data_IF_429900284996
#
_entry.id   IF_429900284996
#
_cell.length_a   1.000
_cell.length_b   1.000
_cell.length_c   1.000
_cell.angle_alpha   90.00
_cell.angle_beta   90.00
_cell.angle_gamma   90.00
#
_symmetry.space_group_name_H-M   'P 1'
#
loop_
_entity.id
_entity.type
_entity.pdbx_description
1 polymer ?
#
# COMPACT_ATOMS: atom_id res chain seq x y z
N UNK A 1 50.05 0.69 -3.59
CA UNK A 1 48.86 0.60 -4.82
C UNK A 1 47.80 1.28 -4.48
N UNK A 2 47.37 1.63 -5.83
CA UNK A 2 45.75 2.74 -5.64
C UNK A 2 44.57 1.76 -6.23
N UNK A 3 44.23 1.45 -4.88
CA UNK A 3 42.33 1.21 -5.21
C UNK A 3 41.36 2.24 -5.33
N UNK A 4 41.24 2.55 -6.41
CA UNK A 4 40.52 3.81 -7.26
C UNK A 4 38.95 3.52 -6.85
N UNK A 5 38.77 3.61 -6.04
CA UNK A 5 37.25 3.52 -5.18
C UNK A 5 36.66 4.68 -6.41
N UNK A 6 35.86 3.23 -7.73
CA UNK A 6 34.51 3.98 -8.46
C UNK A 6 33.68 3.92 -7.89
N UNK A 7 32.73 5.06 -7.45
CA UNK A 7 31.67 5.67 -7.27
C UNK A 7 30.88 5.58 -8.18
N UNK A 8 30.59 4.57 -8.87
CA UNK A 8 29.93 4.35 -10.80
C UNK A 8 28.37 4.44 -9.40
N UNK A 9 27.49 5.18 -9.80
CA UNK A 9 26.15 4.55 -10.00
C UNK A 9 25.82 3.29 -10.80
N UNK A 10 25.99 1.94 -10.11
CA UNK A 10 25.41 1.20 -10.94
C UNK A 10 24.24 1.36 -11.53
N UNK A 11 23.89 1.91 -12.43
CA UNK A 11 22.76 2.03 -13.06
C UNK A 11 22.52 0.27 -13.97
N UNK A 12 21.05 -0.15 -13.58
CA UNK A 12 20.28 -1.07 -14.04
C UNK A 12 20.64 -1.47 -15.54
N UNK A 13 21.21 -2.35 -16.23
CA UNK A 13 21.31 -1.93 -17.70
C UNK A 13 20.44 -3.19 -18.28
N UNK A 14 19.78 -3.82 -17.20
CA UNK A 14 18.97 -5.39 -17.38
C UNK A 14 17.32 -4.77 -17.17
N UNK A 15 16.98 -5.08 -18.79
CA UNK A 15 15.55 -4.76 -18.68
C UNK A 15 14.79 -5.61 -17.98
N UNK A 16 15.14 -6.91 -17.22
CA UNK A 16 14.13 -7.59 -17.09
C UNK A 16 14.35 -6.95 -15.24
N UNK A 17 15.43 -6.42 -14.84
CA UNK A 17 15.65 -6.19 -13.34
C UNK A 17 15.48 -4.46 -13.69
N UNK A 18 14.96 -3.49 -14.25
CA UNK A 18 14.19 -2.45 -14.65
C UNK A 18 13.48 -2.49 -14.54
N UNK A 19 12.14 -3.87 -15.38
CA UNK A 19 10.43 -3.90 -15.06
C UNK A 19 10.57 -4.31 -13.77
N UNK A 20 11.16 -5.21 -13.01
CA UNK A 20 11.49 -5.67 -11.75
C UNK A 20 11.48 -4.67 -10.79
N UNK A 21 12.10 -3.40 -11.21
CA UNK A 21 12.15 -2.25 -9.97
C UNK A 21 10.86 -1.33 -10.22
N UNK A 22 11.08 -1.61 -11.63
CA UNK A 22 9.13 -0.19 -11.64
C UNK A 22 8.05 -0.91 -10.78
N UNK A 23 8.00 -2.27 -10.98
CA UNK A 23 6.77 -2.86 -10.35
C UNK A 23 7.14 -2.49 -9.01
N UNK A 24 8.21 -2.80 -8.17
CA UNK A 24 8.23 -1.93 -6.87
C UNK A 24 7.63 -1.00 -6.79
N UNK A 25 8.43 0.10 -7.19
CA UNK A 25 7.89 1.27 -7.17
C UNK A 25 6.24 1.48 -7.41
N UNK A 26 5.52 0.83 -8.52
CA UNK A 26 4.12 0.79 -8.51
C UNK A 26 3.53 0.08 -6.87
N UNK A 27 4.30 -0.52 -6.65
CA UNK A 27 3.39 -1.38 -5.36
C UNK A 27 3.78 -0.60 -4.33
N UNK A 28 4.87 0.31 -4.12
CA UNK A 28 5.18 1.03 -3.08
C UNK A 28 4.68 2.50 -3.04
N UNK A 29 4.06 2.84 -4.13
CA UNK A 29 2.81 4.02 -4.32
C UNK A 29 1.70 3.73 -3.74
N UNK A 30 1.44 2.32 -4.23
CA UNK A 30 0.09 1.57 -3.24
C UNK A 30 0.31 1.67 -1.92
N UNK A 31 1.40 0.97 -1.31
CA UNK A 31 1.67 1.82 0.33
C UNK A 31 1.73 3.16 0.80
N UNK A 32 2.46 3.74 0.10
CA UNK A 32 2.08 4.89 0.67
C UNK A 32 0.74 5.96 0.57
N UNK A 33 0.30 5.75 -0.41
CA UNK A 33 -1.26 6.52 -0.45
C UNK A 33 -1.99 5.85 0.00
N UNK A 34 -1.77 4.58 0.62
CA UNK A 34 -2.71 3.62 1.29
C UNK A 34 -2.50 3.95 3.43
N UNK A 35 -1.08 4.35 3.38
CA UNK A 35 0.06 4.75 4.40
C UNK A 35 -0.42 6.06 4.81
N UNK A 36 -0.17 6.75 3.95
CA UNK A 36 -1.01 8.46 4.46
C UNK A 36 -2.07 8.68 5.57
N UNK A 37 -2.83 7.29 5.01
CA UNK A 37 -4.64 7.54 5.67
C UNK A 37 -4.15 7.10 7.24
N UNK A 38 -3.45 6.58 7.79
CA UNK A 38 -3.46 5.68 9.13
C UNK A 38 -3.91 6.83 9.88
N UNK A 39 -3.14 7.90 9.61
CA UNK A 39 -3.90 9.19 10.80
C UNK A 39 -5.16 9.54 10.97
N UNK A 40 -5.68 9.79 9.84
CA UNK A 40 -7.38 9.99 9.86
C UNK A 40 -8.20 9.05 10.39
N UNK A 41 -7.85 7.68 9.96
CA UNK A 41 -8.48 6.34 10.34
C UNK A 41 -8.53 6.70 12.24
N UNK A 42 -6.79 6.66 12.81
CA UNK A 42 -6.76 7.13 14.02
C UNK A 42 -7.80 7.41 14.73
N UNK A 43 -7.77 9.32 14.02
CA UNK A 43 -8.61 10.30 14.75
C UNK A 43 -9.83 9.61 14.34
N UNK A 44 -10.68 9.13 13.52
CA UNK A 44 -11.79 8.61 13.60
C UNK A 44 -12.30 7.89 14.65
N UNK A 45 -11.15 6.87 14.93
CA UNK A 45 -11.42 5.76 16.16
C UNK A 45 -10.92 6.36 17.64
N UNK A 46 -10.39 7.46 17.65
CA UNK A 46 -9.83 8.47 19.11
C UNK A 46 -11.55 8.71 19.27
N UNK A 47 -12.36 9.77 18.28
CA UNK A 47 -13.19 10.51 18.79
C UNK A 47 -14.62 9.72 18.80
N UNK A 48 -14.32 8.54 18.15
CA UNK A 48 -15.88 7.69 18.06
C UNK A 48 -15.80 6.23 19.05
N UNK A 49 -14.49 5.76 19.40
CA UNK A 49 -14.19 4.61 19.85
C UNK A 49 -14.85 3.30 18.78
N UNK A 50 -14.75 3.59 17.79
CA UNK A 50 -14.86 2.62 16.88
C UNK A 50 -14.28 3.17 15.28
N UNK A 51 -13.81 2.00 14.79
CA UNK A 51 -13.38 2.06 13.77
C UNK A 51 -14.29 2.44 12.38
N UNK A 52 -13.50 3.53 11.76
CA UNK A 52 -14.62 4.09 10.49
C UNK A 52 -15.23 2.76 9.74
N UNK A 53 -16.18 3.08 9.21
CA UNK A 53 -17.24 1.86 8.53
C UNK A 53 -17.10 2.57 6.84
N UNK A 54 -16.12 3.69 6.59
CA UNK A 54 -16.04 4.28 5.08
C UNK A 54 -15.31 5.21 4.98
N UNK A 55 -14.95 5.62 3.82
CA UNK A 55 -14.25 7.19 3.87
C UNK A 55 -14.47 8.41 4.61
N UNK A 56 -15.53 8.43 4.27
CA UNK A 56 -16.81 10.03 4.73
C UNK A 56 -16.53 9.82 6.41
N UNK A 57 -16.96 8.72 6.84
CA UNK A 57 -17.07 8.24 8.34
C UNK A 57 -15.82 8.48 8.92
N UNK A 58 -14.56 8.06 8.14
CA UNK A 58 -12.58 8.56 8.12
C UNK A 58 -12.49 9.93 8.09
N UNK A 59 -13.61 11.48 7.59
CA UNK A 59 -13.45 12.72 7.43
C UNK A 59 -12.52 13.09 6.18
N UNK A 60 -12.02 11.79 5.24
CA UNK A 60 -11.54 11.94 4.25
C UNK A 60 -12.42 12.16 2.63
N UNK A 61 -11.38 12.36 1.76
CA UNK A 61 -12.48 12.16 0.43
C UNK A 61 -12.96 11.35 -0.29
N UNK A 62 -14.04 10.74 -0.49
CA UNK A 62 -14.56 9.24 -0.86
C UNK A 62 -13.16 8.34 -1.78
N UNK A 63 -13.24 7.41 -1.99
CA UNK A 63 -12.64 6.28 -2.61
C UNK A 63 -11.92 6.72 -3.95
N UNK A 64 -12.61 6.96 -4.81
CA UNK A 64 -12.47 7.36 -6.24
C UNK A 64 -11.88 8.27 -6.31
N UNK A 65 -11.45 9.26 -5.90
CA UNK A 65 -11.16 10.60 -5.30
C UNK A 65 -9.58 10.87 -5.07
N UNK A 66 -9.12 9.10 -4.47
CA UNK A 66 -8.09 9.01 -3.73
C UNK A 66 -6.71 8.54 -4.76
N UNK A 67 -6.67 8.62 -6.05
CA UNK A 67 -6.04 8.31 -7.03
C UNK A 67 -5.01 8.30 -6.99
N UNK A 68 -3.68 7.35 -7.35
CA UNK A 68 -2.09 7.89 -7.95
C UNK A 68 -2.47 7.63 -9.54
N UNK A 69 -0.53 7.66 -9.87
CA UNK A 69 -0.46 7.42 -10.92
C UNK A 69 -0.87 6.17 -11.08
N UNK A 70 -0.56 4.69 -9.85
CA UNK A 70 -0.83 3.80 -10.46
C UNK A 70 -1.93 2.99 -9.84
N UNK A 71 -2.45 3.70 -8.38
CA UNK A 71 -3.25 3.37 -7.63
C UNK A 71 -4.30 4.28 -8.52
N UNK A 72 -5.88 3.23 -8.18
CA UNK A 72 -7.41 3.44 -9.12
C UNK A 72 -8.32 4.47 -7.73
N UNK A 73 -8.09 3.22 -6.49
CA UNK A 73 -9.06 4.13 -5.22
C UNK A 73 -7.83 3.64 -4.37
N UNK A 74 -8.36 4.52 -3.05
CA UNK A 74 -8.12 4.14 -1.74
C UNK A 74 -9.34 4.32 -0.95
N UNK A 75 -10.01 3.15 -0.56
CA UNK A 75 -11.44 2.79 0.38
C UNK A 75 -10.64 2.14 1.29
N UNK A 76 -11.75 2.41 2.66
CA UNK A 76 -11.75 2.53 3.69
C UNK A 76 -12.94 1.37 4.50
N UNK A 77 -13.02 0.74 5.09
CA UNK A 77 -13.97 -0.12 5.57
C UNK A 77 -14.16 -1.40 4.51
N UNK A 78 -13.53 -1.89 3.91
CA UNK A 78 -13.76 -2.35 2.62
C UNK A 78 -12.35 -3.69 2.73
N UNK A 79 -12.33 -4.59 2.74
CA UNK A 79 -10.77 -5.88 2.76
C UNK A 79 -10.62 -5.82 1.17
N UNK A 80 -9.48 -6.87 1.12
CA UNK A 80 -8.89 -6.86 -0.71
C UNK A 80 -10.32 -7.47 -1.34
N UNK A 81 -10.43 -8.40 -0.19
CA UNK A 81 -12.01 -9.71 -0.97
C UNK A 81 -13.21 -8.55 -1.44
N UNK A 82 -13.23 -7.67 -0.83
CA UNK A 82 -14.50 -7.24 -1.11
C UNK A 82 -15.75 -7.24 -0.13
N UNK A 83 -15.14 -7.86 1.29
CA UNK A 83 -16.23 -7.83 2.87
C UNK A 83 -16.26 -6.48 3.46
N UNK A 84 -17.34 -6.34 4.20
CA UNK A 84 -17.17 -4.75 5.13
C UNK A 84 -15.81 -5.61 6.57
N UNK A 85 -14.87 -4.57 6.59
CA UNK A 85 -14.23 -4.98 7.30
C UNK A 85 -14.11 -2.97 7.83
N UNK A 86 -14.40 -2.58 8.82
CA UNK A 86 -14.18 -1.13 9.32
C UNK A 86 -13.00 -0.77 9.44
N UNK A 87 -12.93 0.44 9.05
CA UNK A 87 -11.00 1.33 9.60
C UNK A 87 -9.92 0.47 8.39
N UNK A 88 -9.99 -0.25 7.88
CA UNK A 88 -9.16 -1.28 7.05
C UNK A 88 -9.23 0.00 5.95
N UNK A 89 -7.67 -0.15 5.28
CA UNK A 89 -7.39 0.90 4.05
C UNK A 89 -7.24 -0.02 2.75
N UNK A 90 -7.74 0.23 1.68
CA UNK A 90 -7.49 -1.05 0.68
C UNK A 90 -6.96 0.04 -0.40
N UNK A 91 -5.99 -0.07 -0.82
CA UNK A 91 -5.65 0.44 -2.52
C UNK A 91 -5.70 -0.60 -3.23
N UNK A 92 -6.01 -0.42 -4.56
CA UNK A 92 -6.84 -1.22 -5.79
C UNK A 92 -5.17 -0.31 -6.66
N UNK A 93 -4.66 -1.24 -7.35
CA UNK A 93 -3.95 -0.71 -8.49
C UNK A 93 -4.85 -0.75 -9.55
N UNK A 94 -4.86 0.40 -10.84
CA UNK A 94 -5.55 0.07 -12.20
C UNK A 94 -5.44 -1.48 -12.50
N UNK A 95 -6.37 -1.79 -13.69
CA UNK A 95 -6.17 -3.32 -14.23
C UNK A 95 -5.60 -3.03 -15.46
N UNK A 96 -5.11 -2.00 -15.80
CA UNK A 96 -4.33 -1.54 -17.09
C UNK A 96 -2.84 -0.77 -16.81
N UNK A 97 -2.61 -0.54 -18.20
CA UNK A 97 -1.12 0.33 -18.50
C UNK A 97 -1.49 2.12 -17.48
N UNK A 98 -0.68 2.65 -16.67
CA UNK A 98 0.78 2.23 -17.02
C UNK A 98 0.92 0.76 -16.13
N UNK A 99 0.23 0.11 -14.93
CA UNK A 99 0.27 -0.77 -14.28
C UNK A 99 1.04 -1.69 -14.88
N UNK A 100 2.03 -2.82 -14.47
CA UNK A 100 2.78 -3.83 -14.61
C UNK A 100 2.18 -4.87 -14.86
N UNK A 101 1.88 -5.68 -15.78
CA UNK A 101 0.97 -6.70 -15.76
C UNK A 101 0.79 -8.04 -14.48
N UNK A 102 2.03 -8.17 -14.17
CA UNK A 102 2.15 -8.56 -12.79
C UNK A 102 0.91 -7.95 -11.71
N UNK A 103 0.51 -6.57 -11.46
CA UNK A 103 0.12 -5.97 -10.70
C UNK A 103 -1.07 -5.69 -10.93
N UNK A 104 -1.32 -6.10 -12.30
CA UNK A 104 -2.99 -4.87 -12.67
C UNK A 104 -4.02 -5.71 -11.75
N UNK A 105 -4.78 -4.67 -11.34
CA UNK A 105 -6.06 -4.93 -10.17
C UNK A 105 -6.06 -5.30 -9.27
N UNK A 106 -4.42 -5.95 -8.96
CA UNK A 106 -3.79 -5.99 -7.20
C UNK A 106 -4.15 -5.10 -6.39
N UNK A 107 -4.46 -5.45 -4.87
CA UNK A 107 -4.39 -4.85 -3.67
C UNK A 107 -3.86 -4.48 -2.55
N UNK A 108 -3.06 -3.39 -1.47
CA UNK A 108 -2.67 -3.75 -0.44
C UNK A 108 -3.47 -3.46 0.25
N UNK A 109 -4.06 -3.92 1.80
CA UNK A 109 -4.56 -3.37 2.55
C UNK A 109 -3.96 -3.13 3.73
N UNK A 110 -4.48 -2.35 4.51
CA UNK A 110 -3.56 -2.23 5.88
C UNK A 110 -4.73 -1.91 6.98
N UNK A 111 -4.57 -3.09 8.14
CA UNK A 111 -5.56 -3.49 9.10
C UNK A 111 -5.43 -2.83 10.28
N UNK A 112 -6.28 -2.04 10.69
CA UNK A 112 -5.84 -1.46 12.26
C UNK A 112 -6.16 -2.59 13.12
N UNK A 113 -5.35 -2.76 14.18
CA UNK A 113 -5.96 -3.14 15.61
C UNK A 113 -5.27 -2.06 16.53
N UNK A 114 -5.92 -2.10 17.58
CA UNK A 114 -5.74 -1.52 18.99
C UNK A 114 -5.60 -2.46 20.15
N UNK A 115 -4.26 -2.52 20.48
CA UNK A 115 -3.69 -3.21 21.47
C UNK A 115 -2.44 -2.49 22.26
N UNK A 116 -2.74 -2.33 23.74
CA UNK A 116 -1.70 -1.99 24.65
C UNK A 116 -1.75 -0.70 25.04
N UNK A 117 -2.46 -0.06 24.33
CA UNK A 117 -2.77 1.76 23.80
C UNK A 117 -1.51 1.71 22.84
N UNK A 118 -1.42 1.20 21.93
CA UNK A 118 -0.69 1.64 20.80
C UNK A 118 -1.73 0.65 19.71
N UNK A 119 -1.57 1.75 18.03
CA UNK A 119 -2.28 1.56 17.46
C UNK A 119 -1.29 0.57 16.26
N UNK A 120 -1.84 -0.86 15.94
CA UNK A 120 -0.75 -1.26 14.49
C UNK A 120 -1.68 -1.75 13.45
N UNK A 121 -0.63 -1.56 12.19
CA UNK A 121 -1.20 -1.80 11.09
C UNK A 121 -0.60 -3.50 10.83
N UNK A 122 -1.41 -4.69 10.42
CA UNK A 122 -0.93 -5.34 9.40
C UNK A 122 -1.20 -5.11 8.35
N UNK A 123 -0.32 -5.44 6.93
CA UNK A 123 0.18 -5.14 5.67
C UNK A 123 -1.05 -6.95 5.32
N UNK A 124 -1.71 -6.51 4.17
CA UNK A 124 -1.94 -8.09 3.79
C UNK A 124 -2.40 -7.56 1.97
N UNK A 125 -1.73 -8.44 1.12
CA UNK A 125 -1.89 -7.57 -0.25
C UNK A 125 -1.91 -9.25 -1.25
N UNK A 126 -2.49 -9.12 -2.06
CA UNK A 126 -2.49 -10.38 -3.01
C UNK A 126 -1.65 -9.78 -4.05
N UNK A 127 -0.40 -9.10 -4.44
CA UNK A 127 0.63 -8.58 -4.87
C UNK A 127 1.77 -9.50 -3.97
N UNK A 128 2.67 -10.15 -5.44
CA UNK A 128 3.48 -10.91 -5.26
C UNK A 128 4.54 -10.39 -3.77
N UNK A 129 5.14 -10.94 -3.23
CA UNK A 129 5.93 -10.36 -2.14
C UNK A 129 6.89 -10.20 -2.33
N UNK A 130 7.75 -10.43 -3.41
CA UNK A 130 9.05 -9.97 -4.07
C UNK A 130 8.51 -8.20 -4.48
N UNK A 131 7.66 -7.61 -4.97
CA UNK A 131 7.49 -6.61 -5.34
C UNK A 131 6.84 -5.75 -4.18
N UNK A 132 6.59 -6.57 -3.18
CA UNK A 132 6.11 -5.83 -1.70
C UNK A 132 7.43 -4.98 -1.20
N UNK A 133 6.84 -3.65 -0.70
CA UNK A 133 8.38 -3.06 0.07
C UNK A 133 8.41 -4.31 1.63
N UNK A 134 9.62 -4.09 2.33
CA UNK A 134 9.54 -5.08 3.24
C UNK A 134 8.99 -5.31 4.19
N UNK A 135 8.76 -4.14 4.74
CA UNK A 135 7.53 -4.60 5.77
C UNK A 135 5.80 -4.75 5.59
N UNK A 136 5.82 -5.18 4.25
CA UNK A 136 4.79 -5.75 4.21
C UNK A 136 4.58 -7.34 3.70
N UNK A 137 6.14 -7.63 3.25
CA UNK A 137 6.15 -8.97 3.02
C UNK A 137 5.57 -10.09 4.34
N UNK A 138 4.64 -10.72 3.72
CA UNK A 138 4.68 -11.58 5.25
C UNK A 138 5.54 -12.77 4.29
N UNK A 139 6.92 -12.41 5.23
CA UNK A 139 7.51 -13.94 5.34
C UNK A 139 6.77 -14.60 6.23
N UNK A 140 6.51 -15.46 6.04
CA UNK A 140 6.20 -16.65 6.65
C UNK A 140 6.13 -16.69 8.00
N UNK A 141 5.12 -16.47 9.13
CA UNK A 141 5.35 -16.46 10.20
C UNK A 141 4.72 -17.54 10.89
#
# INVERSE_FOLDING_TARGET
MKTTGSTICEYITNQKELDFYHAKQQAAEAWNLAGGQKGMIIEAYVNKEKWPDDNTAAGMASADNMQGKYVQEVRVGVNLSGDKQPGVITATLYNEEPVAPELRGKKLSLVPSKKDGAYQWDCVSNIDSQYLPEHCRHVDK
#
